data_IF_839329372850
#
_entry.id   IF_839329372850
#
_cell.length_a   1.000
_cell.length_b   1.000
_cell.length_c   1.000
_cell.angle_alpha   90.00
_cell.angle_beta   90.00
_cell.angle_gamma   90.00
#
_symmetry.space_group_name_H-M   'P 1'
#
loop_
_entity.id
_entity.type
_entity.pdbx_description
1 polymer ?
#
# COMPACT_ATOMS: atom_id res chain seq x y z
N UNK A 1 -4.90 -7.75 -0.65
CA UNK A 1 -4.16 -7.45 -2.28
C UNK A 1 -3.15 -7.14 -2.66
N UNK A 2 -2.27 -7.99 -3.61
CA UNK A 2 -0.84 -7.16 -4.27
C UNK A 2 -1.40 -6.44 -5.17
N UNK A 3 -1.39 -5.13 -5.54
CA UNK A 3 -1.58 -4.52 -6.86
C UNK A 3 -0.64 -4.50 -7.71
N UNK A 4 0.40 -5.77 -8.10
CA UNK A 4 0.64 -6.02 -9.39
C UNK A 4 0.40 -7.16 -10.09
N UNK A 5 0.61 -7.25 -11.46
CA UNK A 5 1.10 -6.08 -11.95
C UNK A 5 0.57 -4.74 -12.29
N UNK A 6 0.74 -3.83 -12.49
CA UNK A 6 0.74 -2.67 -12.59
C UNK A 6 0.89 -1.46 -13.55
N UNK A 7 0.59 -0.21 -14.30
CA UNK A 7 0.90 0.81 -14.47
C UNK A 7 1.52 1.91 -13.86
N UNK A 8 2.43 2.47 -14.87
CA UNK A 8 3.45 3.98 -14.14
C UNK A 8 1.65 4.61 -13.91
N UNK A 9 1.08 5.07 -14.95
CA UNK A 9 0.12 5.58 -14.97
C UNK A 9 -0.87 5.40 -13.45
N UNK A 10 -1.60 4.14 -13.12
CA UNK A 10 -2.22 3.46 -11.96
C UNK A 10 -0.98 4.08 -10.89
N UNK A 11 0.14 4.09 -10.63
CA UNK A 11 0.63 4.49 -9.53
C UNK A 11 0.96 5.92 -9.41
N UNK A 12 1.09 6.76 -10.86
CA UNK A 12 0.58 8.28 -10.20
C UNK A 12 -0.52 8.84 -9.53
N UNK A 13 -1.81 8.10 -10.19
CA UNK A 13 -3.02 7.94 -9.68
C UNK A 13 -3.23 7.83 -8.12
N UNK A 14 -2.37 6.76 -7.58
CA UNK A 14 -2.67 6.51 -6.80
C UNK A 14 -2.17 7.59 -5.51
N UNK A 15 -1.20 7.70 -5.95
CA UNK A 15 0.02 9.14 -5.39
C UNK A 15 -0.25 10.29 -6.13
N UNK A 16 -1.00 10.71 -6.31
CA UNK A 16 -1.51 12.16 -6.89
C UNK A 16 -0.61 12.82 -7.54
N UNK A 17 0.20 12.25 -7.85
CA UNK A 17 1.98 13.40 -8.67
C UNK A 17 2.69 12.54 -9.13
N UNK A 18 3.06 12.61 -10.32
CA UNK A 18 4.38 12.23 -11.34
C UNK A 18 4.93 11.47 -10.75
N UNK A 19 5.09 9.84 -11.27
CA UNK A 19 5.99 8.90 -10.41
C UNK A 19 7.42 8.64 -11.20
N UNK A 20 7.52 9.24 -12.49
CA UNK A 20 8.23 9.06 -13.82
C UNK A 20 9.57 8.37 -13.27
N UNK A 21 10.31 9.23 -12.19
CA UNK A 21 11.28 9.32 -11.88
C UNK A 21 11.71 8.37 -10.74
N UNK A 22 10.48 8.21 -9.79
CA UNK A 22 10.77 6.76 -9.18
C UNK A 22 10.17 5.52 -9.42
N UNK A 23 9.60 5.38 -10.55
CA UNK A 23 9.61 4.29 -11.09
C UNK A 23 11.08 4.03 -11.95
N UNK A 24 11.64 4.89 -12.41
CA UNK A 24 12.89 5.16 -13.15
C UNK A 24 14.10 4.29 -12.08
N UNK A 25 14.07 4.70 -11.15
CA UNK A 25 14.74 4.35 -10.38
C UNK A 25 15.21 3.26 -9.18
N UNK A 26 13.69 3.12 -9.21
CA UNK A 26 13.55 1.81 -8.93
C UNK A 26 13.92 0.56 -9.60
N UNK A 27 13.50 0.60 -11.10
CA UNK A 27 14.36 -0.20 -12.40
C UNK A 27 15.75 -0.29 -12.38
N UNK A 28 16.12 0.84 -12.25
CA UNK A 28 17.90 1.01 -12.36
C UNK A 28 18.05 0.23 -10.76
N UNK A 29 17.63 0.25 -9.38
CA UNK A 29 18.02 -0.48 -8.58
C UNK A 29 17.58 -2.07 -8.87
N UNK A 30 16.79 -2.60 -9.64
CA UNK A 30 16.54 -3.76 -9.80
C UNK A 30 15.32 -4.32 -8.78
N UNK A 31 14.58 -3.42 -8.38
CA UNK A 31 13.37 -3.54 -7.27
C UNK A 31 12.40 -3.88 -7.70
N UNK A 32 12.23 -3.22 -9.34
CA UNK A 32 11.15 -3.65 -10.15
C UNK A 32 11.32 -3.98 -11.67
N UNK A 33 10.64 -4.65 -12.23
CA UNK A 33 11.07 -4.96 -13.50
C UNK A 33 9.90 -4.94 -14.66
N UNK A 34 9.95 -4.80 -15.86
CA UNK A 34 9.08 -4.77 -16.67
C UNK A 34 8.02 -6.25 -16.95
N UNK A 35 7.36 -6.43 -16.50
CA UNK A 35 6.31 -7.95 -17.25
C UNK A 35 5.86 -7.94 -17.97
N UNK A 36 5.19 -6.95 -18.62
CA UNK A 36 4.46 -6.84 -19.91
C UNK A 36 3.68 -5.78 -20.21
N UNK A 37 2.82 -5.72 -21.11
CA UNK A 37 2.39 -4.48 -21.17
C UNK A 37 0.69 -4.52 -21.91
N UNK A 38 -0.24 -3.85 -21.08
CA UNK A 38 -1.31 -3.52 -21.78
C UNK A 38 -1.66 -3.96 -23.17
N UNK A 39 -2.66 -4.44 -23.51
CA UNK A 39 -3.15 -4.59 -24.57
C UNK A 39 -4.39 -3.45 -25.35
N UNK A 40 -3.88 -2.28 -24.60
CA UNK A 40 -4.92 -0.99 -24.78
C UNK A 40 -3.93 0.04 -26.00
N UNK A 41 -4.86 0.89 -26.27
CA UNK A 41 -4.51 1.88 -26.86
C UNK A 41 -3.20 2.73 -25.83
N UNK A 42 -2.02 3.17 -27.03
CA UNK A 42 -0.81 3.42 -26.11
C UNK A 42 -0.28 2.14 -25.62
N UNK A 43 -0.49 0.70 -24.75
CA UNK A 43 0.08 0.11 -24.68
C UNK A 43 1.42 0.31 -23.20
N UNK A 44 0.78 0.82 -22.49
CA UNK A 44 1.60 0.93 -21.09
C UNK A 44 2.10 -0.11 -20.68
N UNK A 45 3.81 -0.13 -20.10
CA UNK A 45 4.32 -1.05 -19.36
C UNK A 45 3.50 -1.61 -18.29
N UNK A 46 3.62 -2.92 -17.99
CA UNK A 46 3.23 -3.14 -16.48
C UNK A 46 4.93 -3.50 -16.05
N UNK A 47 4.28 -3.58 -15.11
CA UNK A 47 5.71 -3.13 -13.42
C UNK A 47 5.40 -4.48 -12.24
N UNK A 48 6.27 -5.39 -12.37
CA UNK A 48 6.00 -5.92 -10.54
C UNK A 48 7.55 -5.92 -9.74
N UNK A 49 7.43 -6.66 -8.96
CA UNK A 49 8.67 -6.62 -8.15
C UNK A 49 9.23 -7.82 -8.47
N UNK A 50 10.83 -7.81 -8.25
CA UNK A 50 11.62 -8.85 -8.74
C UNK A 50 11.94 -9.64 -7.16
N UNK A 51 12.44 -10.47 -7.75
CA UNK A 51 13.37 -11.38 -6.81
C UNK A 51 14.20 -10.52 -5.65
N UNK A 52 15.20 -9.89 -6.35
CA UNK A 52 15.84 -9.00 -6.12
C UNK A 52 15.31 -7.90 -4.67
N UNK A 53 14.27 -7.51 -4.79
CA UNK A 53 13.03 -6.85 -3.91
C UNK A 53 12.76 -7.32 -2.35
N UNK A 54 12.30 -8.87 -2.59
CA UNK A 54 12.00 -10.08 -2.23
C UNK A 54 13.56 -10.25 -0.88
N UNK A 55 14.41 -10.15 -1.12
CA UNK A 55 15.64 -11.11 -0.75
C UNK A 55 16.29 -9.23 0.67
N UNK A 56 15.89 -8.06 -0.72
CA UNK A 56 16.59 -6.74 0.27
C UNK A 56 15.52 -6.72 1.32
N UNK A 57 14.17 -7.08 1.03
CA UNK A 57 13.19 -6.61 2.56
C UNK A 57 13.25 -7.81 3.22
N UNK A 58 13.83 -8.87 2.90
CA UNK A 58 13.98 -10.67 4.39
C UNK A 58 12.85 -10.96 3.64
N UNK A 59 12.03 -11.02 2.96
CA UNK A 59 11.01 -11.52 2.44
C UNK A 59 11.09 -12.77 1.77
N UNK A 60 10.66 -14.11 2.27
CA UNK A 60 9.80 -15.13 1.44
C UNK A 60 9.05 -15.31 0.17
N UNK A 61 8.35 -14.53 0.67
CA UNK A 61 6.94 -14.25 -0.51
C UNK A 61 6.45 -12.53 -0.29
N UNK A 62 5.71 -12.73 -1.11
CA UNK A 62 4.89 -11.12 -0.53
C UNK A 62 3.60 -11.50 0.15
N UNK A 63 3.30 -12.84 0.32
CA UNK A 63 2.41 -13.23 1.26
C UNK A 63 2.52 -12.54 2.52
N UNK A 64 3.83 -12.52 3.08
CA UNK A 64 4.76 -12.16 4.24
C UNK A 64 4.72 -10.64 4.18
N UNK A 65 3.90 -9.63 3.52
CA UNK A 65 4.26 -8.33 3.55
C UNK A 65 2.95 -7.56 4.56
N UNK A 66 3.08 -6.87 5.79
CA UNK A 66 1.92 -6.73 6.51
C UNK A 66 0.78 -6.06 5.88
N UNK A 67 -0.25 -6.42 6.30
CA UNK A 67 -1.55 -6.25 6.10
C UNK A 67 -1.12 -4.76 5.64
N UNK A 68 -2.10 -3.97 5.05
CA UNK A 68 -1.78 -2.35 4.10
C UNK A 68 -3.26 -2.01 5.40
N UNK A 69 -2.33 -0.99 6.63
CA UNK A 69 -3.61 -1.08 7.45
C UNK A 69 -4.64 0.32 6.71
N UNK A 70 -6.02 0.37 6.41
CA UNK A 70 -6.69 1.67 5.68
C UNK A 70 -6.88 1.42 4.19
N UNK A 71 -6.36 -0.24 4.03
CA UNK A 71 -7.25 0.29 2.30
C UNK A 71 -9.07 0.02 2.66
N UNK A 72 -9.46 -0.27 3.31
CA UNK A 72 -11.00 -0.38 3.84
C UNK A 72 -11.64 1.12 3.99
N UNK A 73 -10.89 2.06 2.78
CA UNK A 73 -11.14 3.31 3.01
C UNK A 73 -10.73 4.08 1.88
N UNK A 74 -11.59 3.56 0.81
CA UNK A 74 -12.13 4.12 -0.48
C UNK A 74 -13.08 4.84 -0.13
N UNK A 75 -13.42 6.07 0.21
CA UNK A 75 -14.30 6.74 0.48
C UNK A 75 -15.77 6.74 0.90
N UNK A 76 -15.93 5.20 1.20
CA UNK A 76 -17.26 4.84 1.48
C UNK A 76 -17.34 4.90 3.05
N UNK A 77 -18.35 5.70 3.61
CA UNK A 77 -18.58 5.41 4.75
C UNK A 77 -19.34 4.29 5.25
N UNK A 78 -18.62 3.62 6.03
CA UNK A 78 -18.90 2.38 6.67
C UNK A 78 -19.96 2.25 7.48
N UNK A 79 -21.05 1.95 7.25
CA UNK A 79 -22.04 1.48 8.28
C UNK A 79 -21.59 0.35 8.88
N UNK A 80 -21.73 0.58 10.45
CA UNK A 80 -21.60 -1.22 11.03
C UNK A 80 -23.05 -1.67 11.13
N UNK A 81 -23.22 -3.05 11.24
CA UNK A 81 -24.79 -3.63 11.40
C UNK A 81 -25.79 -3.02 12.51
N UNK A 82 -25.15 -1.99 13.18
CA UNK A 82 -25.71 -0.90 14.01
C UNK A 82 -26.05 -0.09 13.86
N UNK A 83 -25.83 0.55 12.62
CA UNK A 83 -26.19 1.72 12.13
C UNK A 83 -25.03 3.11 12.27
N UNK A 84 -23.79 2.37 12.86
CA UNK A 84 -22.88 3.64 13.07
C UNK A 84 -21.97 3.91 11.97
N UNK A 85 -21.61 5.10 11.84
CA UNK A 85 -20.55 5.78 10.99
C UNK A 85 -19.12 5.88 11.42
N UNK A 86 -18.22 4.61 10.95
CA UNK A 86 -17.39 4.36 11.41
C UNK A 86 -16.43 5.44 10.21
N UNK A 87 -15.72 6.69 11.84
CA UNK A 87 -15.08 7.72 11.73
C UNK A 87 -13.56 7.52 11.35
N UNK A 88 -13.03 7.12 10.73
CA UNK A 88 -11.58 6.88 10.65
C UNK A 88 -10.55 7.86 11.60
N UNK A 89 -11.12 8.49 11.93
CA UNK A 89 -10.39 9.92 12.81
C UNK A 89 -10.37 8.85 14.24
N UNK A 90 -11.27 8.34 14.54
CA UNK A 90 -11.61 8.10 15.83
C UNK A 90 -10.42 6.94 16.68
N UNK A 91 -9.63 6.26 15.74
CA UNK A 91 -9.01 5.10 16.13
C UNK A 91 -7.88 5.37 16.77
N UNK A 92 -7.34 6.76 16.69
CA UNK A 92 -6.08 7.41 17.13
C UNK A 92 -6.08 7.61 18.58
N UNK A 93 -7.23 7.53 19.36
CA UNK A 93 -6.79 7.86 20.72
C UNK A 93 -7.49 7.43 21.56
N UNK A 94 -6.90 6.03 21.84
CA UNK A 94 -6.84 5.12 22.96
C UNK A 94 -5.11 4.24 23.68
N UNK A 95 -4.37 5.49 23.63
CA UNK A 95 -3.21 4.73 24.46
C UNK A 95 -2.79 5.66 25.52
N UNK A 96 -3.44 5.92 26.54
CA UNK A 96 -2.82 6.22 27.69
C UNK A 96 -3.94 5.59 28.85
N UNK A 97 -3.23 4.52 29.20
CA UNK A 97 -3.81 3.91 30.66
C UNK A 97 -2.37 4.59 31.76
N UNK A 98 -2.79 5.14 32.40
CA UNK A 98 -1.83 5.50 33.66
C UNK A 98 -1.42 4.27 34.94
N UNK A 99 -0.48 3.33 34.52
CA UNK A 99 -0.13 2.78 35.60
C UNK A 99 -0.34 3.63 37.12
N UNK A 100 -0.86 2.25 37.76
CA UNK A 100 -0.49 2.56 39.63
C UNK A 100 0.22 3.13 39.98
N UNK A 101 -0.16 4.19 41.02
CA UNK A 101 0.56 4.45 42.65
C UNK A 101 0.03 3.77 43.76
N UNK A 102 1.14 3.60 44.45
CA UNK A 102 0.19 2.62 45.97
C UNK A 102 0.38 3.57 47.30
N UNK A 103 -0.46 3.44 48.20
CA UNK A 103 -0.36 3.85 49.48
C UNK A 103 -0.35 5.06 49.91
N UNK A 104 -1.07 5.47 50.98
CA UNK A 104 -1.09 5.93 52.33
C UNK A 104 -2.83 6.16 52.59
#
# INVERSE_FOLDING_TARGET
DTVQPTTRAYVDQVRGVDSSYTVGLLLERGLIEECGRLQVPGRPRLYRTTKKFLRDFHLGSLEELPEMPGLEADGQLRMTDDGTILDPGSLAAKEESPLTNEGR
#
